data_IF_661763111836
#
_entry.id   IF_661763111836
#
_cell.length_a   1.000
_cell.length_b   1.000
_cell.length_c   1.000
_cell.angle_alpha   90.00
_cell.angle_beta   90.00
_cell.angle_gamma   90.00
#
_symmetry.space_group_name_H-M   'P 1'
#
loop_
_entity.id
_entity.type
_entity.pdbx_description
1 polymer ?
#
# COMPACT_ATOMS: atom_id res chain seq x y z
N UNK A 1 -14.20 -3.76 -16.39
CA UNK A 1 -14.98 -2.44 -15.49
C UNK A 1 -13.48 -2.43 -14.28
N UNK A 2 -12.68 -1.19 -14.81
CA UNK A 2 -11.43 -1.65 -13.90
C UNK A 2 -11.38 -1.31 -12.27
N UNK A 3 -11.07 -2.15 -11.36
CA UNK A 3 -10.93 -1.39 -9.87
C UNK A 3 -11.31 -0.20 -8.94
N UNK A 4 -10.47 0.80 -10.20
CA UNK A 4 -10.77 1.89 -9.81
C UNK A 4 -12.45 2.71 -10.02
N UNK A 5 -12.82 1.96 -11.20
CA UNK A 5 -13.56 2.35 -11.01
C UNK A 5 -15.11 1.97 -10.24
N UNK A 6 -15.13 1.09 -9.38
CA UNK A 6 -15.63 0.61 -8.69
C UNK A 6 -15.73 0.83 -7.15
N UNK A 7 -14.22 1.32 -7.01
CA UNK A 7 -13.92 2.38 -6.30
C UNK A 7 -14.24 3.81 -6.04
N UNK A 8 -14.30 4.45 -7.22
CA UNK A 8 -14.74 5.96 -6.86
C UNK A 8 -16.01 6.09 -7.13
N UNK A 9 -17.04 5.04 -7.76
CA UNK A 9 -18.26 4.88 -7.63
C UNK A 9 -18.81 4.63 -6.40
N UNK A 10 -18.35 3.96 -5.51
CA UNK A 10 -18.63 3.80 -3.85
C UNK A 10 -18.47 5.16 -2.85
N UNK A 11 -17.36 6.64 -3.39
CA UNK A 11 -17.15 7.56 -3.05
C UNK A 11 -18.12 8.77 -3.92
N UNK A 12 -18.77 8.14 -4.43
CA UNK A 12 -20.41 9.02 -4.80
C UNK A 12 -21.08 8.97 -3.29
N UNK A 13 -21.95 10.15 -2.75
CA UNK A 13 -22.63 10.94 -2.03
C UNK A 13 -22.16 10.30 -0.83
N UNK A 14 -20.92 10.26 -0.26
CA UNK A 14 -20.17 9.49 0.74
C UNK A 14 -21.03 10.66 1.89
N UNK A 15 -21.45 10.16 3.61
CA UNK A 15 -21.89 10.65 4.60
C UNK A 15 -20.27 11.83 4.62
N UNK A 16 -20.43 12.72 5.37
CA UNK A 16 -19.67 13.54 6.19
C UNK A 16 -18.95 12.79 6.88
N UNK A 17 -17.44 12.75 6.27
CA UNK A 17 -16.51 11.77 6.63
C UNK A 17 -15.26 12.16 6.89
N UNK A 18 -14.12 12.19 7.75
CA UNK A 18 -12.85 12.38 7.91
C UNK A 18 -11.67 11.95 7.10
N UNK A 19 -11.97 10.58 6.75
CA UNK A 19 -11.25 10.00 5.88
C UNK A 19 -12.02 8.39 5.44
N UNK A 20 -11.15 8.56 3.98
CA UNK A 20 -11.70 7.58 3.17
C UNK A 20 -10.08 6.41 3.61
N UNK A 21 -10.85 4.56 3.43
CA UNK A 21 -9.76 3.64 2.94
C UNK A 21 -9.92 3.30 2.67
N UNK A 22 -9.38 2.44 1.59
CA UNK A 22 -9.30 1.79 0.55
C UNK A 22 -8.22 0.43 0.74
N UNK A 23 -8.54 -0.88 0.85
CA UNK A 23 -8.15 -2.17 1.22
C UNK A 23 -6.24 -1.92 0.27
N UNK A 24 -5.33 -2.68 0.85
CA UNK A 24 -4.23 -3.27 0.04
C UNK A 24 -4.50 -3.47 -1.17
N UNK A 25 -3.35 -2.84 -2.12
CA UNK A 25 -3.69 -3.78 -3.76
C UNK A 25 -4.72 -3.17 -4.10
N UNK A 26 -5.78 -1.86 -3.51
CA UNK A 26 -6.79 -1.65 -4.15
C UNK A 26 -6.76 -0.80 -5.55
N UNK A 27 -5.53 -0.18 -5.66
CA UNK A 27 -5.19 0.55 -6.76
C UNK A 27 -4.17 -0.92 -7.73
N UNK A 28 -4.69 -0.68 -8.74
CA UNK A 28 -3.92 -2.15 -9.31
C UNK A 28 -2.85 -2.00 -10.33
N UNK A 29 -2.31 -0.59 -10.60
CA UNK A 29 -1.25 0.17 -11.40
C UNK A 29 -0.76 0.65 -10.34
N UNK A 30 1.19 0.20 -11.01
CA UNK A 30 2.35 0.67 -10.52
C UNK A 30 1.67 2.38 -9.87
N UNK A 31 2.41 2.55 -9.01
CA UNK A 31 2.07 4.60 -9.05
C UNK A 31 2.72 5.47 -10.03
N UNK A 32 3.38 5.34 -10.97
CA UNK A 32 4.00 5.66 -12.06
C UNK A 32 3.64 5.52 -13.08
N UNK A 33 2.49 4.44 -13.18
CA UNK A 33 1.49 4.32 -14.01
C UNK A 33 0.68 4.68 -13.87
N UNK A 34 -0.03 5.10 -13.07
CA UNK A 34 -1.51 5.75 -12.05
C UNK A 34 -1.43 7.21 -11.72
N UNK A 35 -0.40 8.12 -12.49
CA UNK A 35 -0.24 9.20 -11.76
C UNK A 35 -1.43 10.40 -12.03
N UNK A 36 -1.51 10.21 -13.44
CA UNK A 36 -3.15 10.88 -13.51
C UNK A 36 -4.35 10.89 -12.96
N UNK A 37 -4.70 8.93 -12.30
CA UNK A 37 -5.60 8.73 -11.77
C UNK A 37 -5.21 9.38 -9.84
N UNK A 38 -4.08 8.83 -9.59
CA UNK A 38 -3.60 9.01 -8.11
C UNK A 38 -3.95 11.09 -8.10
N UNK A 39 -3.65 11.63 -8.89
CA UNK A 39 -3.83 13.02 -9.45
C UNK A 39 -5.45 13.35 -8.90
N UNK A 40 -6.09 12.78 -9.72
CA UNK A 40 -7.61 12.87 -9.93
C UNK A 40 -8.28 12.70 -8.38
N UNK A 41 -8.16 11.54 -7.95
CA UNK A 41 -8.33 11.15 -6.67
C UNK A 41 -7.80 12.07 -5.70
N UNK A 42 -6.56 12.67 -5.83
CA UNK A 42 -5.95 13.79 -4.85
C UNK A 42 -7.14 14.78 -4.85
N UNK A 43 -7.37 15.34 -5.87
CA UNK A 43 -7.96 16.85 -6.07
C UNK A 43 -9.22 16.62 -5.24
N UNK A 44 -10.14 14.93 -5.93
CA UNK A 44 -10.88 15.11 -5.53
C UNK A 44 -11.02 14.54 -3.51
N UNK A 45 -10.36 14.31 -2.85
CA UNK A 45 -9.98 14.05 -1.49
C UNK A 45 -9.95 15.53 -1.19
N UNK A 46 -9.16 16.56 -1.68
CA UNK A 46 -8.94 17.69 -1.44
C UNK A 46 -9.73 18.80 -1.26
N UNK A 47 -10.90 18.74 -2.63
CA UNK A 47 -11.31 19.03 -3.03
C UNK A 47 -13.41 18.88 -1.97
N UNK A 48 -13.14 17.51 -1.22
CA UNK A 48 -14.06 17.02 -0.59
C UNK A 48 -13.47 17.32 1.19
N UNK A 49 -12.49 17.84 1.46
CA UNK A 49 -11.72 17.91 2.76
C UNK A 49 -11.24 16.73 3.46
N UNK A 50 -11.37 15.82 2.70
CA UNK A 50 -11.10 14.56 3.39
C UNK A 50 -9.59 13.87 3.40
N UNK A 51 -9.39 13.25 4.35
CA UNK A 51 -8.09 12.48 4.29
C UNK A 51 -8.48 11.20 3.21
N UNK A 52 -7.52 10.50 2.71
CA UNK A 52 -7.53 9.72 1.71
C UNK A 52 -6.08 8.45 1.44
N UNK A 53 -6.26 6.86 1.82
CA UNK A 53 -5.86 6.11 2.22
C UNK A 53 -6.00 5.51 1.09
N UNK A 54 -4.79 5.07 0.11
CA UNK A 54 -4.70 4.25 -0.99
C UNK A 54 -4.12 3.04 -0.96
N UNK A 55 -3.87 1.69 -0.87
CA UNK A 55 -3.31 0.33 -0.93
C UNK A 55 -2.65 0.37 -2.54
N UNK A 56 -1.14 0.64 -2.87
CA UNK A 56 -1.13 0.37 -4.71
C UNK A 56 0.37 -0.04 -4.52
N UNK A 57 0.79 -0.96 -5.47
CA UNK A 57 1.91 -1.35 -5.86
C UNK A 57 2.70 0.29 -6.29
N UNK A 58 4.07 0.26 -5.74
CA UNK A 58 5.05 0.94 -6.37
C UNK A 58 6.46 -0.08 -7.23
N UNK A 59 7.44 0.69 -7.79
CA UNK A 59 8.31 0.32 -8.33
C UNK A 59 9.77 1.08 -8.12
N UNK A 60 10.40 0.58 -8.27
CA UNK A 60 12.08 1.29 -8.09
C UNK A 60 13.25 0.47 -9.26
N UNK A 61 14.10 1.29 -9.01
CA UNK A 61 15.47 0.18 -10.02
C UNK A 61 15.49 -1.14 -8.98
N UNK A 62 15.75 -1.48 -7.60
CA UNK A 62 15.73 -2.07 -6.92
C UNK A 62 14.61 -3.11 -7.34
N UNK A 63 12.96 -2.83 -6.75
CA UNK A 63 12.03 -3.56 -7.20
C UNK A 63 11.19 -3.49 -6.55
N UNK A 64 9.92 -3.67 -5.84
CA UNK A 64 8.75 -3.75 -5.92
C UNK A 64 8.31 -3.45 -4.23
N UNK A 65 7.56 -2.71 -4.39
CA UNK A 65 7.15 -2.58 -2.72
C UNK A 65 5.27 -2.59 -2.82
N UNK A 66 4.92 -2.85 -1.56
CA UNK A 66 3.58 -2.81 -1.36
C UNK A 66 3.18 -1.43 -0.86
N UNK A 67 2.25 -0.57 -0.97
CA UNK A 67 2.52 1.03 -0.34
C UNK A 67 1.55 0.86 0.14
N UNK A 68 0.89 1.96 1.16
CA UNK A 68 0.11 3.00 1.27
C UNK A 68 0.56 4.19 1.08
N UNK A 69 -0.44 5.19 0.55
CA UNK A 69 -0.43 6.29 0.12
C UNK A 69 -1.34 7.04 0.92
N UNK A 70 -0.74 8.07 1.40
CA UNK A 70 -1.72 9.19 2.15
C UNK A 70 -1.93 10.49 0.66
N UNK A 71 -3.46 10.73 0.77
CA UNK A 71 -3.98 11.28 -0.67
C UNK A 71 -4.78 12.52 -0.15
N UNK A 72 -4.93 13.82 -0.53
CA UNK A 72 -6.13 14.69 0.74
C UNK A 72 -5.47 15.66 1.45
N UNK A 73 -6.18 15.32 2.32
CA UNK A 73 -5.44 16.00 4.17
C UNK A 73 -5.05 14.92 5.00
N UNK A 74 -4.07 13.64 4.01
CA UNK A 74 -3.40 12.52 4.77
C UNK A 74 -2.21 12.56 3.72
N UNK A 75 -1.30 12.42 4.19
CA UNK A 75 0.11 13.55 4.05
C UNK A 75 1.16 11.96 4.04
N UNK A 76 1.94 11.77 3.29
CA UNK A 76 3.17 10.80 3.36
C UNK A 76 2.77 8.73 2.53
N UNK A 77 3.48 8.29 3.09
CA UNK A 77 3.39 6.73 2.74
C UNK A 77 3.84 5.85 3.52
N UNK A 78 3.46 5.04 3.76
CA UNK A 78 4.45 3.29 4.37
C UNK A 78 4.60 2.39 3.50
N UNK A 79 5.29 2.08 3.47
CA UNK A 79 5.86 0.55 2.43
C UNK A 79 5.94 -0.56 3.28
N UNK A 80 5.35 -1.70 3.34
CA UNK A 80 5.34 -3.46 3.56
C UNK A 80 6.79 -3.59 4.34
N UNK A 81 6.97 -3.52 5.87
CA UNK A 81 8.39 -3.98 6.39
C UNK A 81 8.43 -5.33 6.42
N UNK A 82 7.51 -6.34 6.42
CA UNK A 82 7.29 -7.74 6.83
C UNK A 82 6.96 -8.40 6.05
N UNK A 83 7.47 -8.93 5.07
CA UNK A 83 7.14 -9.60 3.84
C UNK A 83 7.03 -11.18 4.24
N UNK A 84 5.43 -11.76 3.57
CA UNK A 84 4.92 -12.81 3.61
C UNK A 84 5.89 -13.86 3.47
N UNK A 85 6.48 -15.33 3.66
CA UNK A 85 7.09 -16.10 3.21
C UNK A 85 6.41 -16.78 2.02
N UNK A 86 6.85 -17.32 1.36
CA UNK A 86 6.04 -17.98 -0.03
C UNK A 86 5.05 -17.27 -0.38
N UNK A 87 4.52 -16.14 -0.20
CA UNK A 87 3.34 -15.43 -0.59
C UNK A 87 3.93 -14.15 -0.93
N UNK A 88 4.74 -13.12 -0.67
CA UNK A 88 5.78 -12.13 -1.13
C UNK A 88 6.87 -12.22 -1.30
N UNK A 89 7.75 -13.52 -1.02
CA UNK A 89 8.93 -13.86 -1.46
C UNK A 89 9.45 -15.13 -1.09
N UNK A 90 10.39 -15.66 -1.23
CA UNK A 90 11.04 -17.27 -1.51
C UNK A 90 12.19 -17.23 -0.71
N UNK A 91 12.28 -17.90 0.67
CA UNK A 91 13.12 -18.03 1.40
C UNK A 91 14.29 -18.91 0.68
N UNK A 92 15.71 -19.43 0.88
CA UNK A 92 16.85 -20.14 0.14
C UNK A 92 16.44 -20.28 -1.11
N UNK A 93 16.08 -19.29 -1.96
CA UNK A 93 15.77 -19.46 -3.58
C UNK A 93 17.10 -19.69 -4.06
N UNK A 94 18.18 -20.01 -3.51
CA UNK A 94 19.53 -20.69 -4.14
C UNK A 94 19.22 -22.12 -4.18
N UNK A 95 18.97 -22.73 -3.21
CA UNK A 95 18.46 -24.15 -2.97
C UNK A 95 17.84 -24.85 -3.18
N UNK A 96 16.39 -23.60 -3.35
CA UNK A 96 15.15 -24.12 -3.74
C UNK A 96 14.58 -23.71 -5.01
N UNK A 97 15.87 -23.33 -5.91
CA UNK A 97 15.69 -23.11 -7.03
C UNK A 97 15.20 -24.09 -8.26
N UNK A 98 15.34 -25.53 -8.15
CA UNK A 98 15.53 -26.66 -8.63
C UNK A 98 14.25 -27.33 -8.34
N UNK A 99 13.62 -27.13 -7.69
CA UNK A 99 12.33 -27.24 -6.43
C UNK A 99 11.01 -26.62 -7.20
N UNK A 100 11.16 -25.06 -7.11
CA UNK A 100 10.23 -24.39 -7.35
C UNK A 100 9.72 -23.95 -8.98
N UNK A 101 10.49 -24.44 -9.76
CA UNK A 101 10.19 -24.51 -11.22
C UNK A 101 8.88 -25.48 -11.46
N UNK A 102 8.91 -26.45 -10.28
CA UNK A 102 7.91 -27.86 -10.05
C UNK A 102 6.22 -26.81 -9.99
N UNK A 103 6.28 -25.95 -9.31
CA UNK A 103 5.21 -24.97 -8.26
C UNK A 103 5.02 -23.80 -8.92
N UNK A 104 5.57 -23.36 -9.89
CA UNK A 104 5.20 -22.51 -10.81
C UNK A 104 5.17 -20.76 -10.03
N UNK A 105 5.90 -20.67 -8.60
CA UNK A 105 5.39 -19.42 -8.39
C UNK A 105 6.36 -18.26 -8.65
N UNK A 106 5.70 -17.67 -9.07
CA UNK A 106 6.52 -16.22 -9.74
C UNK A 106 7.45 -15.69 -8.66
N UNK A 107 8.38 -15.31 -9.06
CA UNK A 107 9.77 -14.45 -8.67
C UNK A 107 9.11 -13.57 -8.02
N UNK A 108 8.71 -13.26 -7.17
CA UNK A 108 8.38 -11.75 -6.57
C UNK A 108 9.63 -11.02 -6.38
N UNK A 109 9.56 -9.75 -6.87
CA UNK A 109 11.24 -8.87 -6.47
C UNK A 109 10.47 -7.56 -5.46
N UNK A 110 9.09 -8.61 -4.19
CA UNK A 110 9.09 -7.62 -3.68
C UNK A 110 10.30 -7.26 -2.87
N UNK A 111 10.40 -6.17 -2.67
CA UNK A 111 11.52 -5.60 -1.48
C UNK A 111 10.49 -4.74 0.02
N UNK A 112 11.38 -5.23 0.82
CA UNK A 112 10.83 -5.16 2.52
C UNK A 112 11.23 -3.31 2.53
N UNK A 113 10.32 -2.40 2.94
CA UNK A 113 10.11 -1.24 2.84
C UNK A 113 11.36 -0.91 3.96
N UNK A 114 11.97 0.67 4.62
CA UNK A 114 13.05 1.03 5.44
C UNK A 114 12.17 0.68 6.89
N UNK A 115 12.83 -0.38 7.96
CA UNK A 115 12.45 0.26 9.55
C UNK A 115 12.28 1.15 9.75
N UNK A 116 12.59 1.96 10.11
CA UNK A 116 12.30 3.79 10.17
C UNK A 116 11.76 4.10 9.31
N UNK A 117 10.46 4.52 9.13
CA UNK A 117 9.59 5.55 8.25
C UNK A 117 8.43 6.27 8.91
N UNK A 118 8.21 7.69 8.30
CA UNK A 118 7.57 8.72 8.41
C UNK A 118 6.55 8.34 8.98
N UNK A 119 5.57 8.59 9.84
CA UNK A 119 4.21 8.27 9.79
C UNK A 119 3.02 8.99 8.99
N UNK A 120 2.15 8.12 8.22
CA UNK A 120 1.70 9.16 7.47
C UNK A 120 0.31 10.27 8.51
N UNK A 121 0.37 11.43 8.52
CA UNK A 121 -0.01 12.60 9.00
C UNK A 121 -1.28 12.55 8.53
N UNK A 122 -2.64 12.57 9.42
CA UNK A 122 -3.84 13.76 9.10
C UNK A 122 -4.51 14.51 10.16
N UNK A 123 -3.51 15.79 9.41
CA UNK A 123 -3.78 17.27 10.02
C UNK A 123 -3.34 17.10 11.31
N UNK A 124 -3.39 16.91 12.24
CA UNK A 124 -3.02 17.03 13.57
C UNK A 124 -2.30 15.48 13.89
N UNK A 125 -3.48 14.56 13.50
CA UNK A 125 -3.02 13.26 14.08
C UNK A 125 -2.22 12.47 13.12
N UNK A 126 -1.33 11.47 14.15
CA UNK A 126 -0.57 10.49 12.74
C UNK A 126 -0.76 9.45 13.21
N UNK A 127 -0.69 8.65 11.88
CA UNK A 127 -1.50 6.93 11.47
C UNK A 127 -0.15 5.80 11.94
N UNK A 128 -0.69 5.31 12.43
CA UNK A 128 -0.14 4.20 12.66
C UNK A 128 -0.08 2.69 11.92
N UNK A 129 0.38 2.66 10.89
CA UNK A 129 0.44 1.66 9.29
C UNK A 129 1.24 0.13 9.66
N UNK A 130 -0.14 -0.80 9.65
CA UNK A 130 0.89 -2.51 9.14
C UNK A 130 -0.95 -2.71 7.91
N UNK A 131 0.03 -3.02 6.97
CA UNK A 131 -0.30 -4.02 5.18
C UNK A 131 -0.62 -5.47 6.25
N UNK A 132 -1.78 -5.58 6.21
CA UNK A 132 -2.03 -7.28 5.78
C UNK A 132 -1.44 -7.88 7.05
N UNK A 133 -0.57 -9.02 7.45
CA UNK A 133 -0.05 -9.69 8.14
C UNK A 133 1.22 -9.18 8.94
N UNK A 134 1.37 -7.81 9.01
CA UNK A 134 2.21 -7.43 9.93
C UNK A 134 1.38 -6.96 11.01
N UNK A 135 -0.18 -6.51 11.29
CA UNK A 135 -0.91 -6.42 12.14
C UNK A 135 -0.37 -7.94 13.13
N UNK A 136 0.20 -8.58 12.96
CA UNK A 136 0.47 -10.19 14.08
C UNK A 136 1.52 -9.63 14.73
N UNK A 137 2.40 -8.78 13.85
CA UNK A 137 3.55 -8.86 14.46
C UNK A 137 3.63 -7.29 15.70
N UNK A 138 3.26 -7.72 16.67
CA UNK A 138 3.45 -6.64 17.95
C UNK A 138 4.92 -5.83 18.15
N UNK A 139 5.74 -6.18 18.16
CA UNK A 139 7.15 -5.69 17.88
C UNK A 139 7.61 -4.25 16.57
N UNK A 140 6.95 -5.00 15.93
CA UNK A 140 6.49 -3.75 14.52
C UNK A 140 5.59 -2.82 14.64
N UNK A 141 4.30 -3.56 15.19
CA UNK A 141 3.29 -2.24 15.37
C UNK A 141 3.88 -1.40 16.07
N UNK A 142 4.29 -1.97 17.39
CA UNK A 142 4.74 -0.77 18.54
C UNK A 142 5.69 0.42 17.93
N UNK A 143 6.86 -0.25 16.85
CA UNK A 143 7.37 0.94 16.52
C UNK A 143 7.25 1.43 15.67
N UNK A 144 5.56 1.46 14.98
CA UNK A 144 5.30 2.21 13.67
C UNK A 144 4.42 3.65 14.37
N UNK A 145 4.09 3.97 15.54
CA UNK A 145 3.34 4.65 16.14
C UNK A 145 4.32 5.87 17.01
#
# INVERSE_FOLDING_TARGET
LSNLNAHTRLMVDLPEVDLVVWSEASFTRFAHQGQASLQQLKDWADAAGVGLIVGLPRADETGFYNTVQGLGLAEGRYLKRHLVPFGEFVPMASVLRGLIQFFDLPMSRNQPGPAVQAPIRLGAHELSLSICYEITDAELVRGTA
#
